data_IF_311125916261
#
_entry.id   IF_311125916261
#
_cell.length_a   1.000
_cell.length_b   1.000
_cell.length_c   1.000
_cell.angle_alpha   90.00
_cell.angle_beta   90.00
_cell.angle_gamma   90.00
#
_symmetry.space_group_name_H-M   'P 1'
#
loop_
_entity.id
_entity.type
_entity.pdbx_description
1 polymer ?
#
# COMPACT_ATOMS: atom_id res chain seq x y z
N UNK A 1 -9.89 54.54 6.08
CA UNK A 1 -11.30 53.05 5.29
C UNK A 1 -10.61 52.46 4.76
N UNK A 2 -9.50 52.51 3.78
CA UNK A 2 -9.06 51.67 3.34
C UNK A 2 -8.13 50.87 3.64
N UNK A 3 -7.36 50.65 4.31
CA UNK A 3 -6.87 50.05 5.47
C UNK A 3 -7.32 48.39 6.42
N UNK A 4 -8.57 48.99 7.22
CA UNK A 4 -9.36 48.00 7.68
C UNK A 4 -9.85 47.07 6.64
N UNK A 5 -10.25 47.32 5.64
CA UNK A 5 -10.92 46.56 4.35
C UNK A 5 -10.18 45.71 3.68
N UNK A 6 -8.56 45.87 3.61
CA UNK A 6 -7.46 45.39 3.01
C UNK A 6 -7.33 44.23 4.31
N UNK A 7 -7.33 44.37 5.37
CA UNK A 7 -7.06 43.64 6.49
C UNK A 7 -8.30 42.48 6.76
N UNK A 8 -9.44 42.81 6.93
CA UNK A 8 -10.66 41.44 6.62
C UNK A 8 -10.38 41.04 5.14
N UNK A 9 -10.25 41.44 4.28
CA UNK A 9 -10.22 40.36 2.60
C UNK A 9 -8.97 39.41 3.53
N UNK A 10 -7.67 40.09 3.90
CA UNK A 10 -6.40 39.44 3.78
C UNK A 10 -6.80 38.02 4.97
N UNK A 11 -7.69 38.17 5.85
CA UNK A 11 -8.01 37.08 6.99
C UNK A 11 -8.77 36.06 6.65
N UNK A 12 -9.68 36.68 5.67
CA UNK A 12 -11.15 35.68 4.75
C UNK A 12 -10.20 34.89 4.00
N UNK A 13 -8.97 35.37 3.27
CA UNK A 13 -8.45 34.32 2.34
C UNK A 13 -7.43 33.50 2.84
N UNK A 14 -6.89 33.71 4.31
CA UNK A 14 -6.02 32.96 5.33
C UNK A 14 -6.87 31.94 5.76
N UNK A 15 -8.13 32.38 6.26
CA UNK A 15 -9.21 30.96 6.58
C UNK A 15 -9.45 30.13 5.76
N UNK A 16 -9.62 31.01 4.60
CA UNK A 16 -10.46 29.86 3.08
C UNK A 16 -9.09 28.72 2.89
N UNK A 17 -7.73 29.81 2.95
CA UNK A 17 -6.76 28.64 2.91
C UNK A 17 -6.59 27.64 3.86
N UNK A 18 -6.28 28.11 5.22
CA UNK A 18 -6.63 26.36 6.24
C UNK A 18 -7.91 25.93 5.90
N UNK A 19 -9.06 26.02 5.69
CA UNK A 19 -10.50 25.25 5.36
C UNK A 19 -9.57 24.25 4.28
N UNK A 20 -9.84 25.08 3.44
CA UNK A 20 -8.86 24.51 1.88
C UNK A 20 -7.88 23.38 1.83
N UNK A 21 -7.11 23.30 2.85
CA UNK A 21 -5.87 22.77 3.25
C UNK A 21 -6.12 21.46 4.12
N UNK A 22 -7.00 21.88 4.75
CA UNK A 22 -7.38 20.66 5.85
C UNK A 22 -8.38 20.07 5.33
N UNK A 23 -9.37 20.05 4.13
CA UNK A 23 -10.02 19.61 3.65
C UNK A 23 -9.24 18.56 2.45
N UNK A 24 -8.16 19.28 1.64
CA UNK A 24 -7.33 18.62 1.14
C UNK A 24 -6.53 17.15 1.84
N UNK A 25 -5.84 17.60 2.81
CA UNK A 25 -5.01 16.86 4.23
C UNK A 25 -6.10 15.47 4.14
N UNK A 26 -7.30 15.63 4.83
CA UNK A 26 -7.78 14.58 4.88
C UNK A 26 -8.61 13.77 3.81
N UNK A 27 -8.03 14.57 2.66
CA UNK A 27 -8.45 13.18 1.50
C UNK A 27 -7.55 12.45 1.31
N UNK A 28 -5.92 12.71 1.39
CA UNK A 28 -4.71 12.18 0.98
C UNK A 28 -4.47 10.66 1.95
N UNK A 29 -5.35 10.41 2.81
CA UNK A 29 -5.37 9.22 3.80
C UNK A 29 -5.79 7.84 3.14
N UNK A 30 -7.08 7.91 1.78
CA UNK A 30 -7.24 7.16 1.51
C UNK A 30 -6.87 5.87 0.34
N UNK A 31 -5.72 5.37 0.60
CA UNK A 31 -4.82 4.80 -0.61
C UNK A 31 -4.60 3.78 0.33
N UNK A 32 -4.40 3.45 1.41
CA UNK A 32 -3.37 2.22 1.77
C UNK A 32 -4.41 0.92 1.96
N UNK A 33 -5.59 0.91 1.92
CA UNK A 33 -6.27 -0.33 2.68
C UNK A 33 -7.37 -1.17 1.89
N UNK A 34 -6.69 -1.55 -0.11
CA UNK A 34 -7.37 -2.41 -0.69
C UNK A 34 -6.69 -3.03 -1.23
N UNK A 35 -5.69 -3.71 -0.70
CA UNK A 35 -4.86 -4.89 -0.96
C UNK A 35 -5.03 -6.10 0.30
N UNK A 36 -4.69 -5.47 1.43
CA UNK A 36 -4.75 -6.51 2.45
C UNK A 36 -5.88 -7.44 2.36
N UNK A 37 -7.03 -7.15 2.34
CA UNK A 37 -8.05 -7.56 1.84
C UNK A 37 -8.40 -9.20 0.70
N UNK A 38 -7.28 -8.27 -0.31
CA UNK A 38 -7.50 -9.53 -1.15
C UNK A 38 -5.99 -10.11 -1.10
N UNK A 39 -5.10 -10.32 -0.46
CA UNK A 39 -3.81 -11.02 -0.69
C UNK A 39 -3.35 -11.07 0.63
N UNK A 40 -3.57 -12.25 1.53
CA UNK A 40 -2.80 -12.81 2.40
C UNK A 40 -1.85 -13.92 2.58
N UNK A 41 -0.64 -13.05 3.28
CA UNK A 41 0.77 -14.12 2.83
C UNK A 41 0.59 -14.89 4.73
N UNK A 42 0.38 -16.29 4.26
CA UNK A 42 0.77 -17.22 5.59
C UNK A 42 1.94 -17.35 6.31
N UNK A 43 2.76 -17.79 5.02
CA UNK A 43 4.29 -18.14 5.64
C UNK A 43 5.05 -17.76 4.05
N UNK A 44 6.21 -17.05 3.95
CA UNK A 44 6.79 -16.37 5.95
C UNK A 44 6.17 -14.97 6.17
N UNK A 45 6.11 -14.85 7.78
CA UNK A 45 5.52 -13.73 7.70
C UNK A 45 6.56 -12.42 7.83
N UNK A 46 6.12 -11.23 7.95
CA UNK A 46 7.37 -10.12 8.14
C UNK A 46 7.99 -10.38 9.14
N UNK A 47 9.72 -10.02 8.54
CA UNK A 47 10.39 -10.36 10.06
C UNK A 47 11.17 -11.50 10.45
N UNK A 48 10.14 -12.63 10.09
CA UNK A 48 10.80 -14.00 10.11
C UNK A 48 11.81 -14.91 9.77
N UNK A 49 12.60 -15.70 10.43
CA UNK A 49 13.63 -15.94 10.30
C UNK A 49 13.37 -17.38 9.61
N UNK A 50 13.62 -17.09 8.02
CA UNK A 50 13.21 -18.43 7.16
C UNK A 50 14.95 -19.54 6.90
N UNK A 51 14.52 -21.19 6.79
CA UNK A 51 15.68 -21.93 6.70
C UNK A 51 15.33 -22.18 5.33
N UNK A 52 16.15 -23.61 5.01
CA UNK A 52 16.12 -24.27 3.72
C UNK A 52 15.64 -25.61 4.68
N UNK A 53 14.08 -26.03 4.11
CA UNK A 53 13.29 -25.51 3.05
C UNK A 53 12.59 -24.07 3.36
N UNK A 54 12.44 -23.29 2.09
CA UNK A 54 11.78 -22.07 2.06
C UNK A 54 10.28 -22.50 1.84
N UNK A 55 9.52 -22.54 2.99
CA UNK A 55 7.77 -22.60 2.36
C UNK A 55 7.24 -21.03 2.15
N UNK A 56 6.55 -20.58 1.07
CA UNK A 56 5.62 -19.60 1.04
C UNK A 56 4.37 -20.52 0.49
N UNK A 57 3.50 -19.75 0.96
CA UNK A 57 2.09 -20.04 1.47
C UNK A 57 1.28 -18.96 2.06
N UNK A 58 -0.20 -18.96 1.11
CA UNK A 58 -1.19 -17.80 1.11
C UNK A 58 -1.89 -18.00 0.74
N UNK A 59 -3.14 -17.20 0.12
CA UNK A 59 -4.29 -17.10 -0.29
C UNK A 59 -4.42 -15.50 -1.20
N UNK A 60 -5.05 -15.72 -2.57
CA UNK A 60 -5.27 -14.91 -3.08
C UNK A 60 -6.76 -14.55 -3.84
N UNK A 61 -7.28 -13.89 -3.09
CA UNK A 61 -9.33 -13.38 -3.43
C UNK A 61 -9.50 -12.66 -4.18
N UNK A 62 -10.15 -12.87 -5.49
CA UNK A 62 -10.81 -12.04 -6.40
C UNK A 62 -10.72 -12.55 -7.78
N UNK A 63 -11.13 -12.29 -8.71
CA UNK A 63 -11.32 -12.79 -9.93
C UNK A 63 -10.52 -12.83 -11.01
N UNK A 64 -9.09 -12.86 -10.53
CA UNK A 64 -7.88 -12.96 -11.44
C UNK A 64 -7.50 -14.76 -11.81
N UNK A 65 -8.50 -15.30 -12.52
CA UNK A 65 -8.97 -16.73 -12.61
C UNK A 65 -7.75 -16.98 -13.84
N UNK A 66 -6.41 -16.30 -14.07
CA UNK A 66 -5.93 -16.33 -15.72
C UNK A 66 -4.39 -16.88 -15.27
N UNK A 67 -3.96 -16.66 -14.31
CA UNK A 67 -2.93 -17.54 -14.06
C UNK A 67 -2.44 -17.73 -12.11
N UNK A 68 -2.98 -19.00 -11.97
CA UNK A 68 -3.45 -19.81 -11.25
C UNK A 68 -1.99 -19.83 -10.21
N UNK A 69 -0.72 -20.00 -11.11
CA UNK A 69 0.78 -19.73 -11.22
C UNK A 69 1.89 -18.49 -11.14
N UNK A 70 2.31 -18.17 -10.66
CA UNK A 70 3.15 -16.68 -11.04
C UNK A 70 4.50 -17.08 -10.11
N UNK A 71 5.54 -16.58 -10.53
CA UNK A 71 7.16 -16.61 -10.34
C UNK A 71 7.05 -15.97 -8.80
N UNK A 72 7.71 -16.63 -7.68
CA UNK A 72 7.92 -16.52 -6.69
C UNK A 72 9.60 -16.08 -6.79
N UNK A 73 10.46 -14.82 -6.60
CA UNK A 73 11.73 -14.23 -6.51
C UNK A 73 11.82 -14.18 -4.96
N UNK A 74 13.62 -14.79 -4.42
CA UNK A 74 13.86 -14.48 -3.43
C UNK A 74 15.51 -13.67 -3.53
N UNK A 75 15.31 -12.32 -2.87
CA UNK A 75 16.40 -11.76 -3.34
C UNK A 75 17.35 -11.34 -1.34
N UNK A 76 18.40 -11.61 -1.95
CA UNK A 76 19.17 -11.33 -0.42
C UNK A 76 19.38 -9.95 -0.33
N UNK A 77 19.99 -9.67 1.15
CA UNK A 77 20.03 -7.57 1.50
C UNK A 77 20.62 -7.51 0.84
N UNK A 78 21.43 -7.51 -0.17
CA UNK A 78 22.09 -6.71 -1.24
C UNK A 78 20.89 -6.41 -2.21
N UNK A 79 19.74 -6.87 -2.68
CA UNK A 79 19.09 -7.06 -4.04
C UNK A 79 19.29 -7.74 -4.86
N UNK A 80 20.68 -8.85 -4.44
CA UNK A 80 20.91 -9.79 -5.58
C UNK A 80 19.43 -11.30 -5.92
N UNK A 81 18.93 -11.25 -6.92
CA UNK A 81 18.35 -12.40 -6.49
C UNK A 81 18.81 -13.79 -6.38
N UNK A 82 18.51 -15.01 -5.77
CA UNK A 82 18.89 -15.81 -4.86
C UNK A 82 18.25 -17.54 -5.24
N UNK A 83 17.38 -17.08 -5.21
CA UNK A 83 16.09 -18.15 -6.07
C UNK A 83 15.31 -17.87 -6.66
N UNK A 84 14.41 -18.52 -7.53
CA UNK A 84 12.93 -18.25 -8.43
C UNK A 84 12.44 -19.50 -8.46
N UNK A 85 10.93 -19.96 -7.81
CA UNK A 85 10.37 -20.88 -7.65
C UNK A 85 8.69 -20.65 -8.48
N UNK A 86 7.93 -21.41 -8.49
CA UNK A 86 6.99 -21.09 -9.01
C UNK A 86 5.43 -21.11 -8.03
N UNK A 87 5.31 -20.32 -6.84
CA UNK A 87 3.82 -20.12 -6.66
C UNK A 87 2.37 -21.01 -7.29
N UNK A 88 1.92 -21.74 -7.17
CA UNK A 88 0.56 -22.27 -7.98
C UNK A 88 -0.70 -22.83 -6.79
N UNK A 89 -2.12 -22.72 -7.18
CA UNK A 89 -2.97 -22.37 -6.68
C UNK A 89 -3.17 -23.64 -6.45
N UNK A 90 -3.88 -24.71 -5.31
CA UNK A 90 -3.96 -26.35 -4.85
C UNK A 90 -5.53 -26.14 -4.89
N UNK A 91 -6.64 -25.14 -4.99
CA UNK A 91 -7.64 -25.05 -5.17
C UNK A 91 -8.59 -23.35 -5.10
N UNK A 92 -9.65 -23.75 -5.86
CA UNK A 92 -10.68 -22.78 -5.52
C UNK A 92 -10.72 -22.11 -4.53
#
# INVERSE_FOLDING_TARGET
>A
MKKSFSVITAVIVIVVLTVVGLTMWKNSEKNLTGKEDLIRVEAPKANAVIKNPLVVRGEARGYWYFEASFPVRLYDGDGREIAVGIAQAQGD
#
